data_IF_603538781661
#
_entry.id   IF_603538781661
#
_cell.length_a   1.000
_cell.length_b   1.000
_cell.length_c   1.000
_cell.angle_alpha   90.00
_cell.angle_beta   90.00
_cell.angle_gamma   90.00
#
_symmetry.space_group_name_H-M   'P 1'
#
loop_
_entity.id
_entity.type
_entity.pdbx_description
1 polymer ?
#
# COMPACT_ATOMS: atom_id res chain seq x y z
N UNK A 1 16.50 -22.98 -3.64
CA UNK A 1 16.23 -22.19 -4.92
C UNK A 1 16.83 -22.74 -6.16
N UNK A 2 16.44 -22.76 -7.69
CA UNK A 2 17.81 -23.26 -8.67
C UNK A 2 18.10 -21.80 -8.11
N UNK A 3 19.63 -22.09 -8.41
CA UNK A 3 20.95 -21.30 -8.13
C UNK A 3 20.78 -20.14 -9.33
N UNK A 4 20.25 -20.10 -10.63
CA UNK A 4 19.89 -18.98 -10.99
C UNK A 4 18.63 -17.71 -10.75
N UNK A 5 17.52 -18.19 -10.22
CA UNK A 5 17.05 -17.48 -9.14
C UNK A 5 17.38 -16.54 -8.14
N UNK A 6 18.30 -17.16 -7.40
CA UNK A 6 18.98 -16.68 -6.11
C UNK A 6 20.31 -15.54 -6.94
N UNK A 7 20.89 -16.38 -8.06
CA UNK A 7 21.50 -15.24 -8.26
C UNK A 7 21.11 -13.63 -9.36
N UNK A 8 20.10 -14.01 -9.96
CA UNK A 8 18.66 -12.93 -10.13
C UNK A 8 18.53 -12.19 -9.20
N UNK A 9 17.98 -12.57 -8.06
CA UNK A 9 17.47 -12.32 -6.54
C UNK A 9 18.66 -11.17 -6.37
N UNK A 10 19.54 -11.20 -6.39
CA UNK A 10 20.79 -10.92 -5.82
C UNK A 10 21.60 -9.70 -6.05
N UNK A 11 21.69 -10.03 -7.87
CA UNK A 11 21.96 -8.76 -8.67
C UNK A 11 21.03 -7.77 -8.48
N UNK A 12 19.91 -8.32 -8.32
CA UNK A 12 18.61 -7.16 -8.41
C UNK A 12 18.37 -6.08 -7.01
N UNK A 13 19.02 -6.88 -6.10
CA UNK A 13 19.16 -6.03 -4.56
C UNK A 13 20.40 -5.18 -4.62
N UNK A 14 21.25 -6.18 -5.27
CA UNK A 14 22.77 -5.30 -5.04
C UNK A 14 22.66 -4.00 -6.65
N UNK A 15 21.91 -4.30 -7.21
CA UNK A 15 21.50 -2.69 -8.44
C UNK A 15 21.06 -1.80 -7.15
N UNK A 16 19.53 -2.47 -6.89
CA UNK A 16 18.64 -1.64 -6.11
C UNK A 16 19.64 -0.47 -4.75
N UNK A 17 20.83 -1.41 -4.38
CA UNK A 17 21.50 -0.72 -3.31
C UNK A 17 22.11 0.26 -3.59
N UNK A 18 23.51 -0.15 -5.03
CA UNK A 18 23.84 0.86 -6.15
C UNK A 18 23.36 1.87 -6.81
N UNK A 19 21.86 1.60 -6.67
CA UNK A 19 21.04 3.12 -7.20
C UNK A 19 21.06 4.13 -5.93
N UNK A 20 21.15 3.72 -4.95
CA UNK A 20 20.68 4.88 -3.88
C UNK A 20 22.29 5.50 -4.00
N UNK A 21 22.83 5.59 -4.55
CA UNK A 21 24.82 6.07 -4.74
C UNK A 21 24.09 7.30 -6.11
N UNK A 22 23.61 7.13 -6.88
CA UNK A 22 23.66 8.06 -8.19
C UNK A 22 23.26 9.44 -7.54
N UNK A 23 21.86 9.45 -6.80
CA UNK A 23 21.76 10.81 -6.03
C UNK A 23 23.02 11.89 -5.20
N UNK A 24 24.15 11.13 -5.03
CA UNK A 24 24.98 11.62 -4.36
C UNK A 24 26.09 11.99 -5.28
N UNK A 25 26.25 11.40 -6.43
CA UNK A 25 27.40 11.43 -7.72
C UNK A 25 26.60 12.73 -8.48
N UNK A 26 25.13 12.82 -8.65
CA UNK A 26 24.20 13.85 -9.71
C UNK A 26 23.20 14.45 -8.88
N UNK A 27 22.94 15.47 -7.80
CA UNK A 27 22.52 15.89 -6.78
C UNK A 27 20.90 16.20 -7.72
N UNK A 28 21.31 17.24 -9.19
CA UNK A 28 20.53 17.77 -9.89
C UNK A 28 19.94 16.88 -10.48
N UNK A 29 19.95 14.95 -10.58
CA UNK A 29 19.32 14.16 -11.42
C UNK A 29 17.43 14.13 -10.74
N UNK A 30 17.53 13.95 -12.10
CA UNK A 30 15.44 13.70 -11.43
C UNK A 30 15.19 12.17 -10.92
N UNK A 31 15.82 12.19 -9.52
CA UNK A 31 16.39 10.88 -8.75
C UNK A 31 14.81 10.65 -7.62
N UNK A 32 14.11 11.51 -7.42
CA UNK A 32 13.44 12.07 -6.55
C UNK A 32 12.32 10.11 -6.02
N UNK A 33 12.87 9.10 -6.55
CA UNK A 33 11.90 8.18 -6.36
C UNK A 33 12.95 7.24 -5.31
N UNK A 34 14.39 7.64 -5.30
CA UNK A 34 15.20 7.27 -4.54
C UNK A 34 16.40 7.74 -4.09
N UNK A 35 16.40 9.23 -3.98
CA UNK A 35 17.12 10.25 -3.50
C UNK A 35 17.18 10.78 -1.90
N UNK A 36 16.00 10.03 -1.19
CA UNK A 36 15.85 10.39 -0.14
C UNK A 36 16.68 10.19 0.99
N UNK A 37 17.95 9.40 0.58
CA UNK A 37 18.91 9.46 1.50
C UNK A 37 19.94 10.62 1.31
N UNK A 38 19.32 11.55 0.63
CA UNK A 38 20.08 13.33 0.78
C UNK A 38 19.60 13.85 1.82
N UNK A 39 18.54 13.60 2.47
CA UNK A 39 17.51 14.59 2.80
C UNK A 39 17.89 14.44 4.49
N UNK A 40 18.94 13.07 4.70
CA UNK A 40 19.12 12.94 6.30
C UNK A 40 20.39 13.11 6.29
N UNK A 41 20.48 13.37 7.85
CA UNK A 41 21.62 13.29 7.94
C UNK A 41 23.27 12.23 7.45
N UNK A 42 23.85 12.41 7.12
CA UNK A 42 25.39 11.35 6.58
C UNK A 42 25.50 9.86 7.38
N UNK A 43 25.11 10.63 8.89
CA UNK A 43 25.01 8.95 9.60
C UNK A 43 23.56 8.06 9.41
N UNK A 44 23.11 8.46 8.96
CA UNK A 44 21.71 7.81 8.63
C UNK A 44 22.50 6.98 7.12
N UNK A 45 22.82 7.88 5.92
CA UNK A 45 23.37 7.02 4.97
C UNK A 45 24.34 5.85 5.32
N UNK A 46 25.21 6.38 5.88
CA UNK A 46 26.82 5.37 6.54
C UNK A 46 25.64 3.76 7.03
N UNK A 47 24.71 4.59 8.48
CA UNK A 47 24.11 3.31 8.88
C UNK A 47 23.27 2.45 7.56
N UNK A 48 22.89 2.63 6.74
CA UNK A 48 21.79 2.16 5.94
C UNK A 48 23.20 0.80 4.83
N UNK A 49 23.97 1.72 4.34
CA UNK A 49 24.85 1.60 3.74
C UNK A 49 25.98 0.15 4.22
N UNK A 50 26.06 0.85 5.07
CA UNK A 50 26.27 -0.60 6.23
C UNK A 50 25.57 -1.87 6.39
N UNK A 51 24.59 -1.55 6.75
CA UNK A 51 23.39 -2.41 6.86
C UNK A 51 23.37 -3.18 5.14
N UNK A 52 22.93 -2.67 4.50
CA UNK A 52 22.99 -3.39 3.48
C UNK A 52 24.07 -4.09 2.49
N UNK A 53 25.32 -3.38 3.10
CA UNK A 53 26.30 -4.45 2.53
C UNK A 53 26.81 -5.42 3.90
N UNK A 54 26.17 -5.49 4.89
CA UNK A 54 26.48 -6.84 5.30
C UNK A 54 25.26 -7.75 5.45
N UNK A 55 24.22 -6.89 4.85
CA UNK A 55 22.57 -7.69 4.28
C UNK A 55 23.65 -8.48 3.04
N UNK A 56 23.96 -7.77 2.23
CA UNK A 56 24.47 -8.43 1.00
C UNK A 56 25.71 -9.42 1.12
N UNK A 57 26.19 -9.72 2.03
CA UNK A 57 27.28 -10.82 2.61
C UNK A 57 26.74 -11.55 2.72
N UNK A 58 25.67 -11.40 4.03
CA UNK A 58 24.79 -12.60 4.43
C UNK A 58 24.66 -14.12 3.60
N UNK A 59 24.01 -14.41 2.39
CA UNK A 59 23.87 -14.84 1.86
C UNK A 59 24.85 -16.17 1.40
N UNK A 60 26.44 -15.63 1.34
CA UNK A 60 27.06 -16.67 0.95
C UNK A 60 27.73 -16.89 2.14
N UNK A 61 27.45 -16.72 3.84
CA UNK A 61 28.02 -17.61 4.49
C UNK A 61 26.99 -18.70 4.57
N UNK A 62 28.42 -19.76 4.89
CA UNK A 62 27.65 -20.82 4.64
C UNK A 62 26.91 -21.36 5.59
N UNK A 63 26.49 -20.61 6.58
CA UNK A 63 25.78 -20.40 7.89
C UNK A 63 24.38 -20.24 7.45
N UNK A 64 23.93 -19.26 6.80
CA UNK A 64 22.87 -18.56 6.49
C UNK A 64 21.28 -19.21 6.57
N UNK A 65 21.67 -20.14 5.45
CA UNK A 65 20.50 -21.55 4.97
C UNK A 65 20.13 -21.71 6.26
N UNK A 66 20.43 -22.40 6.71
CA UNK A 66 20.82 -22.68 8.25
C UNK A 66 20.12 -21.57 9.42
N UNK A 67 20.60 -20.60 9.62
CA UNK A 67 20.12 -19.32 10.21
C UNK A 67 18.68 -19.26 9.73
N UNK A 68 18.60 -19.01 8.36
CA UNK A 68 17.35 -18.73 7.90
C UNK A 68 16.17 -19.41 7.87
N UNK A 69 16.42 -20.31 7.81
CA UNK A 69 15.63 -21.96 8.30
C UNK A 69 14.92 -21.87 9.76
N UNK A 70 15.79 -21.44 10.63
CA UNK A 70 15.81 -21.43 12.41
C UNK A 70 14.97 -20.19 12.52
N UNK A 71 14.88 -18.89 11.80
CA UNK A 71 14.48 -18.31 12.13
C UNK A 71 13.08 -18.08 11.63
N UNK A 72 12.54 -18.99 10.32
CA UNK A 72 11.57 -18.80 9.78
C UNK A 72 10.41 -19.51 10.73
N UNK A 73 11.53 -20.99 11.29
CA UNK A 73 10.69 -22.23 12.22
C UNK A 73 10.59 -21.35 13.50
N UNK A 74 11.54 -20.83 13.84
CA UNK A 74 10.80 -19.67 14.99
C UNK A 74 9.83 -19.02 15.18
N UNK A 75 9.97 -17.98 13.98
CA UNK A 75 8.97 -17.22 14.09
C UNK A 75 7.45 -17.56 13.68
N UNK A 76 8.20 -19.26 12.83
CA UNK A 76 6.06 -19.72 12.40
C UNK A 76 5.74 -20.71 13.81
N UNK A 77 6.47 -20.88 14.38
CA UNK A 77 6.27 -21.75 15.52
C UNK A 77 5.87 -20.73 16.42
N UNK A 78 6.49 -19.59 16.88
CA UNK A 78 5.96 -18.65 17.55
C UNK A 78 4.61 -18.36 17.08
N UNK A 79 4.37 -17.49 16.28
CA UNK A 79 3.23 -16.61 15.82
C UNK A 79 1.84 -17.53 15.02
N UNK A 80 2.49 -18.36 14.48
CA UNK A 80 1.21 -19.68 14.14
C UNK A 80 0.71 -20.94 14.51
N UNK A 81 1.70 -21.62 15.12
CA UNK A 81 2.21 -23.10 15.70
C UNK A 81 1.41 -23.05 17.22
N UNK A 82 2.34 -21.98 17.53
CA UNK A 82 2.31 -22.29 19.49
C UNK A 82 0.68 -22.58 20.14
N UNK A 83 0.97 -23.04 21.06
CA UNK A 83 -0.87 -22.76 21.98
C UNK A 83 -1.02 -20.98 22.41
N UNK A 84 0.01 -20.44 22.66
CA UNK A 84 0.05 -19.26 23.07
C UNK A 84 0.52 -17.74 21.62
N UNK A 85 0.55 -18.28 20.56
CA UNK A 85 0.31 -17.54 18.84
C UNK A 85 -0.34 -16.35 19.24
N UNK A 86 -1.75 -16.17 19.61
CA UNK A 86 -2.31 -15.09 19.69
C UNK A 86 -1.58 -14.21 20.81
N UNK A 87 -1.42 -14.58 21.91
CA UNK A 87 -0.40 -13.71 23.03
C UNK A 87 0.74 -13.01 22.21
N UNK A 88 1.90 -13.87 21.78
CA UNK A 88 2.80 -13.79 21.22
C UNK A 88 2.36 -12.64 19.93
N UNK A 89 1.13 -12.69 18.81
CA UNK A 89 0.83 -11.56 18.13
C UNK A 89 0.65 -9.63 18.47
N UNK A 90 0.04 -10.74 19.90
CA UNK A 90 -0.80 -8.95 20.73
C UNK A 90 0.51 -8.45 21.32
N UNK A 91 1.49 -9.31 21.51
CA UNK A 91 2.70 -8.51 22.58
C UNK A 91 3.65 -8.03 21.12
N UNK A 92 3.36 -8.34 19.72
CA UNK A 92 4.24 -7.74 18.42
C UNK A 92 3.36 -6.83 17.99
N UNK A 93 2.22 -6.94 18.74
CA UNK A 93 1.13 -5.80 17.81
C UNK A 93 1.56 -4.58 18.80
N UNK A 94 1.40 -4.94 20.33
CA UNK A 94 1.96 -3.86 21.47
C UNK A 94 3.01 -2.68 21.10
N UNK A 95 4.31 -3.69 20.87
CA UNK A 95 5.51 -3.56 20.59
C UNK A 95 5.53 -2.27 19.33
N UNK A 96 4.70 -2.64 18.44
CA UNK A 96 4.76 -2.01 17.00
C UNK A 96 3.75 -0.34 17.42
N UNK A 97 2.90 -0.91 18.38
CA UNK A 97 1.64 0.39 18.74
C UNK A 97 2.68 1.18 19.30
N UNK A 98 3.93 0.98 20.06
CA UNK A 98 4.97 1.88 20.89
C UNK A 98 5.72 2.54 20.01
N UNK A 99 6.16 1.56 19.10
CA UNK A 99 7.07 2.17 17.57
C UNK A 99 5.89 3.37 17.11
N UNK A 100 4.84 3.28 16.74
CA UNK A 100 4.19 4.00 15.98
C UNK A 100 3.82 5.28 16.42
N UNK A 101 3.79 5.29 18.12
CA UNK A 101 3.64 6.54 19.36
C UNK A 101 5.16 7.22 18.73
N UNK A 102 5.86 6.59 19.92
CA UNK A 102 7.47 7.05 20.04
C UNK A 102 8.07 7.85 18.97
N UNK A 103 7.91 6.86 17.86
CA UNK A 103 8.52 7.49 16.33
C UNK A 103 7.37 8.61 15.57
N UNK A 104 6.01 8.64 15.99
CA UNK A 104 5.24 9.79 15.24
C UNK A 104 5.89 10.46 14.13
N UNK A 105 5.62 10.60 13.05
CA UNK A 105 6.38 11.41 12.00
C UNK A 105 5.77 12.93 12.57
N UNK A 106 6.75 14.08 12.64
CA UNK A 106 5.92 15.08 12.19
C UNK A 106 5.62 15.74 10.59
N UNK A 107 5.14 14.45 9.77
CA UNK A 107 4.72 14.93 8.55
C UNK A 107 3.56 15.34 7.83
N UNK A 108 3.23 16.68 8.51
CA UNK A 108 2.24 17.83 8.27
C UNK A 108 2.81 18.35 6.76
N UNK A 109 4.06 18.27 6.67
CA UNK A 109 4.92 18.96 5.59
C UNK A 109 4.97 17.93 4.20
N UNK A 110 4.34 17.09 4.45
CA UNK A 110 4.08 16.15 3.23
C UNK A 110 2.86 16.13 2.31
N UNK A 111 2.39 16.52 1.43
CA UNK A 111 1.16 16.70 0.86
C UNK A 111 0.16 17.60 1.55
N UNK A 112 -0.63 16.87 2.02
CA UNK A 112 -1.78 18.13 1.73
C UNK A 112 -2.72 17.50 3.84
N UNK A 113 -1.53 17.66 4.29
CA UNK A 113 -1.51 17.17 5.88
C UNK A 113 -2.13 18.43 6.40
N UNK A 114 -1.40 19.71 6.07
CA UNK A 114 -1.93 20.90 6.46
C UNK A 114 -3.52 21.29 6.39
N UNK A 115 -3.41 21.40 5.02
CA UNK A 115 -4.80 21.69 4.25
C UNK A 115 -5.82 20.57 5.36
N UNK A 116 -5.58 19.12 5.54
CA UNK A 116 -6.41 18.60 6.16
C UNK A 116 -6.57 18.54 7.23
N UNK A 117 -5.20 18.63 8.58
CA UNK A 117 -5.67 19.59 9.46
C UNK A 117 -6.81 20.99 9.84
N UNK A 118 -6.52 21.92 8.84
CA UNK A 118 -6.81 22.81 9.04
C UNK A 118 -8.38 22.76 8.60
N UNK A 119 -9.21 21.99 7.79
CA UNK A 119 -10.19 21.64 7.37
C UNK A 119 -10.97 20.68 8.24
N UNK A 120 -9.99 19.87 9.15
CA UNK A 120 -10.82 19.41 10.10
C UNK A 120 -10.90 20.23 11.16
N UNK A 121 -10.09 21.10 11.87
CA UNK A 121 -9.98 22.02 12.93
C UNK A 121 -10.64 23.30 12.66
N UNK A 122 -11.74 23.14 11.59
CA UNK A 122 -12.09 24.33 11.20
C UNK A 122 -13.41 24.47 12.18
N UNK A 123 -13.56 26.06 12.84
CA UNK A 123 -15.11 26.00 13.80
C UNK A 123 -16.04 26.76 12.74
N UNK A 124 -15.48 27.19 11.20
CA UNK A 124 -16.48 27.81 10.72
C UNK A 124 -17.17 27.15 9.34
N UNK A 125 -16.93 25.74 9.29
CA UNK A 125 -17.50 25.02 8.99
C UNK A 125 -16.10 23.73 8.34
N UNK A 126 -16.55 22.25 7.86
CA UNK A 126 -15.66 21.55 7.52
C UNK A 126 -16.22 21.15 5.98
N UNK A 127 -15.28 21.21 5.21
CA UNK A 127 -15.35 20.77 3.76
C UNK A 127 -15.16 19.11 3.55
N UNK A 128 -16.16 18.74 3.44
CA UNK A 128 -16.16 17.28 3.37
C UNK A 128 -16.09 16.71 2.07
N UNK A 129 -14.74 16.49 1.33
CA UNK A 129 -14.70 15.59 0.13
C UNK A 129 -15.57 14.52 -0.21
N UNK A 130 -16.34 14.66 -1.19
CA UNK A 130 -17.27 13.24 -1.88
C UNK A 130 -16.96 12.04 -1.69
N UNK A 131 -15.34 11.70 -2.74
CA UNK A 131 -14.40 11.37 -2.39
C UNK A 131 -14.01 10.19 -1.18
N UNK A 132 -14.28 10.85 -0.54
CA UNK A 132 -13.41 10.75 1.24
C UNK A 132 -14.57 11.01 2.45
N UNK A 133 -15.67 10.59 2.31
CA UNK A 133 -16.71 10.93 2.99
C UNK A 133 -16.78 9.78 4.24
N UNK A 134 -16.34 8.45 4.27
CA UNK A 134 -16.19 7.94 5.31
C UNK A 134 -15.21 7.66 6.04
N UNK A 135 -14.16 8.23 5.74
CA UNK A 135 -12.78 8.74 6.83
C UNK A 135 -12.83 10.41 7.30
N UNK A 136 -13.32 11.33 6.48
CA UNK A 136 -13.86 12.32 7.23
C UNK A 136 -14.94 12.08 8.39
N UNK A 137 -15.54 11.42 8.19
CA UNK A 137 -16.96 11.35 9.61
C UNK A 137 -16.12 10.95 10.81
N UNK A 138 -15.65 9.94 10.43
CA UNK A 138 -14.91 9.42 11.50
C UNK A 138 -14.04 10.07 12.06
N UNK A 139 -13.03 10.54 11.34
CA UNK A 139 -12.37 11.80 11.54
C UNK A 139 -12.50 12.74 12.49
N UNK A 140 -13.75 13.54 12.59
CA UNK A 140 -14.90 14.40 12.77
C UNK A 140 -15.79 13.20 14.45
N UNK A 141 -16.13 12.47 13.82
CA UNK A 141 -16.15 11.62 15.34
C UNK A 141 -15.30 11.39 16.37
N UNK A 142 -14.06 10.98 15.81
CA UNK A 142 -13.03 11.10 17.10
C UNK A 142 -12.79 12.00 17.51
N UNK A 143 -12.41 13.63 16.73
CA UNK A 143 -12.09 14.69 17.14
C UNK A 143 -12.96 15.16 17.90
N UNK A 144 -14.06 14.81 17.85
CA UNK A 144 -15.53 15.02 18.85
C UNK A 144 -15.56 14.66 20.04
N UNK A 145 -15.17 12.81 20.32
CA UNK A 145 -14.58 12.80 21.49
C UNK A 145 -13.71 13.28 22.15
N UNK A 146 -12.52 14.19 21.43
CA UNK A 146 -11.05 14.26 22.12
C UNK A 146 -11.66 15.73 22.96
N UNK A 147 -12.13 16.55 22.34
CA UNK A 147 -12.73 17.97 22.72
C UNK A 147 -13.07 19.05 21.18
N UNK A 148 -12.97 20.03 21.78
CA UNK A 148 -13.16 21.17 21.05
C UNK A 148 -12.38 21.44 19.45
N UNK A 149 -13.19 21.63 18.08
CA UNK A 149 -12.54 21.68 17.23
C UNK A 149 -11.05 22.84 17.12
N UNK A 150 -9.74 22.00 16.75
CA UNK A 150 -8.79 22.96 16.92
C UNK A 150 -7.72 22.04 16.49
N UNK A 151 -6.52 22.61 15.84
CA UNK A 151 -5.26 21.69 15.60
C UNK A 151 -5.07 20.32 16.16
N UNK A 152 -4.26 20.87 17.56
CA UNK A 152 -4.37 19.86 18.25
C UNK A 152 -4.85 18.59 18.41
N UNK A 153 -6.49 18.78 18.69
CA UNK A 153 -7.17 18.31 18.46
C UNK A 153 -7.90 16.95 17.38
N UNK A 154 -7.72 18.05 16.29
CA UNK A 154 -7.34 17.29 15.03
C UNK A 154 -6.27 16.22 15.02
N UNK A 155 -5.51 16.80 14.98
CA UNK A 155 -3.96 16.24 15.29
C UNK A 155 -4.30 15.11 16.23
N UNK A 156 -4.55 14.81 16.66
CA UNK A 156 -4.86 13.57 18.01
C UNK A 156 -5.63 12.83 17.19
N UNK A 157 -6.90 13.62 16.64
CA UNK A 157 -7.61 12.31 15.73
C UNK A 157 -6.93 11.74 14.84
N UNK A 158 -6.30 12.06 14.18
CA UNK A 158 -5.54 11.65 13.20
C UNK A 158 -4.59 10.94 13.64
N UNK A 159 -3.59 10.96 14.32
CA UNK A 159 -3.19 9.95 15.73
C UNK A 159 -3.70 8.63 15.48
N UNK A 160 -4.58 8.77 16.43
CA UNK A 160 -5.47 7.81 17.09
C UNK A 160 -5.72 6.95 15.80
N UNK A 161 -6.41 7.42 14.72
CA UNK A 161 -6.53 7.10 13.67
C UNK A 161 -6.04 5.99 12.73
N UNK A 162 -4.75 7.10 12.65
CA UNK A 162 -3.54 6.06 11.81
C UNK A 162 -2.92 4.87 12.77
N UNK A 163 -2.20 4.93 14.36
CA UNK A 163 -2.17 3.91 14.68
C UNK A 163 -3.00 2.92 15.00
N UNK A 164 -4.61 2.91 15.42
CA UNK A 164 -5.67 1.92 15.93
C UNK A 164 -5.57 1.40 13.99
N UNK A 165 -5.34 2.21 12.80
CA UNK A 165 -5.37 1.68 11.52
C UNK A 165 -4.23 0.21 11.44
N UNK A 166 -3.07 1.11 11.88
CA UNK A 166 -1.97 -0.06 11.76
C UNK A 166 -2.68 -1.55 12.68
N UNK A 167 -2.55 -1.33 13.59
CA UNK A 167 -2.82 -2.37 14.88
C UNK A 167 -3.78 -3.45 13.81
N UNK A 168 -4.79 -2.79 13.63
CA UNK A 168 -5.88 -4.08 13.06
C UNK A 168 -4.99 -4.68 11.55
N UNK A 169 -4.15 -3.38 10.86
CA UNK A 169 -3.52 -4.07 9.72
C UNK A 169 -2.56 -5.41 9.82
N UNK A 170 -1.77 -5.07 11.16
CA UNK A 170 -0.65 -6.17 11.42
C UNK A 170 -1.44 -7.34 12.00
N UNK A 171 -2.36 -7.05 12.48
CA UNK A 171 -3.18 -8.46 12.62
C UNK A 171 -3.89 -9.07 11.47
N UNK A 172 -4.23 -8.22 10.32
CA UNK A 172 -4.90 -8.78 9.33
C UNK A 172 -3.83 -9.39 8.26
N UNK A 173 -2.27 -8.85 8.82
CA UNK A 173 -1.06 -9.50 7.92
C UNK A 173 -0.65 -10.98 8.27
N UNK A 174 -0.72 -10.95 9.71
CA UNK A 174 -0.58 -12.37 10.44
C UNK A 174 -1.50 -13.24 9.67
N UNK A 175 -3.12 -13.02 9.75
CA UNK A 175 -4.27 -13.52 9.21
C UNK A 175 -3.52 -14.30 7.29
N UNK A 176 -3.24 -12.99 6.58
CA UNK A 176 -3.13 -12.95 4.89
C UNK A 176 -1.33 -13.74 5.43
N UNK A 177 -0.57 -13.65 5.95
CA UNK A 177 0.74 -15.09 6.20
C UNK A 177 0.09 -16.22 6.36
N UNK A 178 -0.50 -16.55 7.52
CA UNK A 178 -0.72 -17.69 7.69
C UNK A 178 -1.35 -18.50 6.26
N UNK A 179 -2.38 -17.60 5.64
CA UNK A 179 -3.30 -18.31 4.90
C UNK A 179 -2.86 -18.21 3.03
N UNK A 180 -1.77 -17.67 3.04
CA UNK A 180 -1.02 -17.52 2.08
C UNK A 180 -0.04 -18.62 1.97
N UNK A 181 0.63 -18.16 2.73
CA UNK A 181 2.04 -18.99 2.91
C UNK A 181 1.84 -20.77 3.15
N UNK A 182 2.23 -21.16 2.23
CA UNK A 182 2.50 -22.89 2.28
C UNK A 182 3.32 -23.30 3.29
N UNK A 183 4.43 -23.20 3.73
CA UNK A 183 5.10 -23.11 4.85
C UNK A 183 6.13 -21.92 5.64
N UNK A 184 7.02 -22.38 6.19
CA UNK A 184 6.98 -21.31 7.34
C UNK A 184 8.09 -19.92 6.82
N UNK A 185 8.94 -20.43 5.50
CA UNK A 185 9.62 -19.37 5.22
C UNK A 185 8.63 -18.54 4.13
N UNK A 186 8.04 -19.06 3.44
CA UNK A 186 6.59 -18.43 3.22
C UNK A 186 6.02 -17.47 4.01
N UNK A 187 5.42 -18.08 4.72
CA UNK A 187 4.27 -17.03 5.93
C UNK A 187 5.49 -16.17 6.63
N UNK A 188 6.86 -16.46 7.08
CA UNK A 188 7.59 -15.44 7.25
C UNK A 188 7.81 -13.89 6.13
N UNK A 189 8.49 -14.59 4.97
CA UNK A 189 8.62 -13.62 3.85
C UNK A 189 7.24 -12.51 3.72
N UNK A 190 6.25 -13.02 3.67
CA UNK A 190 5.09 -12.66 3.24
C UNK A 190 4.55 -11.67 4.09
N UNK A 191 5.14 -11.81 5.93
CA UNK A 191 4.53 -11.08 6.89
C UNK A 191 5.83 -9.76 6.94
N UNK A 192 7.28 -9.87 6.56
CA UNK A 192 8.28 -9.69 7.11
C UNK A 192 7.78 -8.22 5.67
N UNK A 193 7.56 -8.56 4.15
CA UNK A 193 7.32 -7.79 3.29
C UNK A 193 6.11 -7.05 3.57
N UNK A 194 4.90 -7.06 4.07
CA UNK A 194 3.86 -6.27 4.20
C UNK A 194 4.07 -5.29 5.17
N UNK A 195 4.32 -6.14 6.12
CA UNK A 195 4.85 -5.26 7.79
C UNK A 195 5.74 -4.12 7.52
N UNK A 196 6.68 -4.21 6.27
CA UNK A 196 7.92 -3.54 6.40
C UNK A 196 7.92 -2.90 4.94
N UNK A 197 6.43 -2.69 4.44
CA UNK A 197 6.04 -2.24 3.02
C UNK A 197 6.58 -0.81 3.46
N UNK A 198 6.45 0.41 2.21
CA UNK A 198 6.01 1.65 2.37
C UNK A 198 4.53 1.87 3.44
N UNK A 199 3.84 1.21 3.53
CA UNK A 199 2.31 1.49 3.69
C UNK A 199 2.83 1.35 5.43
N UNK A 200 3.95 0.72 6.16
CA UNK A 200 3.96 0.81 7.00
C UNK A 200 4.32 2.53 7.76
N UNK A 201 4.92 3.17 6.91
CA UNK A 201 4.82 4.78 7.00
C UNK A 201 3.55 5.65 7.18
N UNK A 202 2.75 4.85 7.40
CA UNK A 202 0.76 5.77 7.53
C UNK A 202 0.52 5.60 8.76
N UNK A 203 1.23 4.56 9.80
CA UNK A 203 0.66 4.28 10.70
C UNK A 203 1.87 4.82 11.85
N UNK A 204 2.51 5.34 11.64
CA UNK A 204 3.00 6.55 12.27
C UNK A 204 2.50 8.12 12.65
N UNK A 205 1.52 8.30 13.42
CA UNK A 205 0.42 9.42 13.08
C UNK A 205 0.43 10.44 12.01
N UNK A 206 0.79 9.14 10.56
CA UNK A 206 0.29 10.27 9.39
C UNK A 206 -0.83 11.03 9.38
N UNK A 207 -0.96 11.96 8.89
CA UNK A 207 -2.12 13.18 8.46
C UNK A 207 -2.39 12.60 7.40
N UNK A 208 -2.86 11.70 6.98
CA UNK A 208 -3.92 11.97 5.74
C UNK A 208 -5.14 10.68 5.76
N UNK A 209 -5.89 10.07 4.69
CA UNK A 209 -7.23 9.81 4.85
C UNK A 209 -7.02 8.17 4.68
N UNK A 210 -5.23 7.94 4.07
CA UNK A 210 -5.26 6.31 3.74
C UNK A 210 -4.58 5.35 4.72
N UNK A 211 -4.61 5.83 6.13
CA UNK A 211 -4.50 4.52 7.49
C UNK A 211 -5.56 3.75 7.41
N UNK A 212 -6.78 4.32 7.69
CA UNK A 212 -8.07 3.58 7.98
C UNK A 212 -8.10 2.52 6.36
N UNK A 213 -7.93 3.23 5.43
CA UNK A 213 -8.10 2.44 3.93
C UNK A 213 -7.00 0.96 4.10
N UNK A 214 -6.30 0.56 4.36
CA UNK A 214 -5.35 -0.35 4.74
C UNK A 214 -6.12 -1.34 5.57
N UNK A 215 -7.08 -1.24 6.19
CA UNK A 215 -7.95 -2.06 7.15
C UNK A 215 -8.82 -2.77 6.18
N UNK A 216 -9.59 -1.91 5.34
CA UNK A 216 -10.45 -2.37 4.39
C UNK A 216 -9.66 -3.17 3.16
N UNK A 217 -8.36 -2.96 2.23
CA UNK A 217 -7.95 -3.17 1.93
C UNK A 217 -7.32 -4.45 2.14
N UNK A 218 -6.20 -4.56 3.27
CA UNK A 218 -5.92 -5.56 3.89
C UNK A 218 -6.89 -6.94 4.31
N UNK A 219 -8.31 -6.63 4.68
CA UNK A 219 -9.80 -6.96 5.02
C UNK A 219 -9.72 -8.42 3.75
N UNK A 220 -10.14 -7.29 2.80
CA UNK A 220 -10.84 -7.87 1.44
C UNK A 220 -9.72 -8.62 1.34
N UNK A 221 -8.22 -8.41 0.60
CA UNK A 221 -7.48 -9.61 0.18
C UNK A 221 -7.03 -10.26 1.04
N UNK A 222 -7.41 -10.84 2.47
CA UNK A 222 -7.24 -11.66 3.01
C UNK A 222 -8.45 -12.88 3.15
N UNK A 223 -9.96 -11.85 3.05
CA UNK A 223 -11.55 -12.70 3.15
C UNK A 223 -11.01 -13.08 1.07
N UNK A 224 -10.44 -12.41 -0.21
CA UNK A 224 -10.13 -12.91 -1.04
C UNK A 224 -9.36 -14.83 -1.45
N UNK A 225 -8.45 -13.97 -0.55
CA UNK A 225 -7.58 -15.60 -0.21
C UNK A 225 -8.50 -16.61 0.28
N UNK A 226 -8.85 -16.11 1.15
CA UNK A 226 -9.69 -16.82 2.09
C UNK A 226 -10.91 -17.69 1.42
N UNK A 227 -11.58 -17.15 0.16
CA UNK A 227 -12.37 -17.84 -0.14
C UNK A 227 -12.05 -18.46 -1.80
N UNK A 228 -10.65 -18.02 -2.23
CA UNK A 228 -9.73 -19.03 -3.20
C UNK A 228 -9.54 -20.39 -2.48
N UNK A 229 -9.11 -20.32 -1.08
CA UNK A 229 -8.49 -21.18 -0.37
C UNK A 229 -9.42 -22.25 -0.39
N UNK A 230 -9.88 -22.09 0.60
CA UNK A 230 -11.46 -22.51 1.33
C UNK A 230 -12.96 -22.38 1.00
N UNK A 231 -13.32 -21.59 -0.48
CA UNK A 231 -14.61 -21.40 -0.62
C UNK A 231 -15.17 -21.31 0.30
N UNK A 232 -14.91 -20.29 1.74
CA UNK A 232 -15.70 -19.43 2.49
C UNK A 232 -15.16 -18.02 2.69
N UNK A 233 -15.79 -17.16 3.28
CA UNK A 233 -15.02 -15.69 3.26
C UNK A 233 -16.07 -14.62 2.18
N UNK A 234 -16.40 -15.00 1.01
CA UNK A 234 -16.98 -14.36 -0.22
C UNK A 234 -17.77 -12.72 0.48
N UNK A 235 -18.55 -13.56 1.06
CA UNK A 235 -19.51 -12.29 2.15
C UNK A 235 -18.52 -11.04 2.59
N UNK A 236 -17.72 -11.60 3.30
CA UNK A 236 -16.25 -10.59 4.29
C UNK A 236 -16.15 -9.88 3.33
N UNK A 237 -15.47 -10.39 2.05
CA UNK A 237 -14.72 -10.06 1.28
C UNK A 237 -15.42 -8.27 0.67
N UNK A 238 -16.85 -8.67 0.26
CA UNK A 238 -17.91 -7.96 0.12
C UNK A 238 -18.04 -6.65 1.03
N UNK A 239 -18.41 -7.00 2.26
CA UNK A 239 -18.47 -5.41 3.33
C UNK A 239 -17.26 -5.33 3.15
N UNK A 240 -15.97 -5.57 3.42
CA UNK A 240 -14.86 -4.86 3.54
C UNK A 240 -14.42 -3.76 1.88
N UNK A 241 -15.24 -4.57 0.95
CA UNK A 241 -14.79 -3.76 -0.34
C UNK A 241 -15.88 -2.50 0.14
N UNK A 242 -17.24 -2.53 0.75
CA UNK A 242 -18.31 -2.01 0.52
C UNK A 242 -17.71 -0.79 1.74
N UNK A 243 -16.99 -1.28 2.86
CA UNK A 243 -16.51 -0.75 3.84
C UNK A 243 -15.10 0.82 3.29
N UNK A 244 -14.27 0.12 2.23
CA UNK A 244 -13.07 0.26 1.58
C UNK A 244 -13.95 1.53 0.73
N UNK A 245 -14.71 1.06 -0.03
CA UNK A 245 -15.28 2.54 -0.94
C UNK A 245 -15.96 3.46 0.01
N UNK A 246 -16.23 3.17 0.85
CA UNK A 246 -17.26 4.42 2.10
C UNK A 246 -16.47 5.03 2.42
N UNK A 247 -15.22 4.61 2.68
CA UNK A 247 -14.04 5.23 2.97
C UNK A 247 -13.52 6.07 2.56
N UNK A 248 -13.00 5.69 1.37
CA UNK A 248 -12.34 6.55 -0.02
C UNK A 248 -12.75 5.53 -1.46
N UNK A 249 -13.19 6.75 -1.96
CA UNK A 249 -14.23 6.41 -3.60
C UNK A 249 -12.68 5.64 -4.08
N UNK A 250 -11.90 5.76 -4.30
CA UNK A 250 -11.07 4.77 -5.39
C UNK A 250 -10.70 3.42 -5.09
N UNK A 251 -10.84 3.01 -3.48
CA UNK A 251 -11.14 1.41 -3.67
C UNK A 251 -12.00 0.57 -4.45
N UNK A 252 -13.07 1.62 -5.36
CA UNK A 252 -13.82 1.13 -6.71
C UNK A 252 -12.98 0.22 -7.58
N UNK A 253 -11.65 0.42 -7.41
CA UNK A 253 -10.34 -0.30 -8.25
C UNK A 253 -10.36 -1.82 -7.99
N UNK A 254 -11.14 -2.35 -6.77
CA UNK A 254 -10.93 -3.23 -6.45
C UNK A 254 -12.39 -3.81 -6.62
N UNK A 255 -13.29 -3.38 -7.39
CA UNK A 255 -14.55 -4.32 -8.11
C UNK A 255 -14.42 -5.25 -8.71
N UNK A 256 -13.48 -4.77 -9.65
CA UNK A 256 -13.36 -6.13 -10.92
C UNK A 256 -12.26 -7.08 -10.54
N UNK A 257 -11.94 -7.12 -9.69
CA UNK A 257 -11.37 -8.16 -8.52
C UNK A 257 -12.36 -9.24 -7.54
N UNK A 258 -13.21 -8.13 -6.97
CA UNK A 258 -14.09 -8.97 -6.03
C UNK A 258 -15.19 -9.42 -7.52
N UNK A 259 -15.53 -8.82 -8.50
CA UNK A 259 -16.18 -9.87 -9.63
C UNK A 259 -15.85 -10.90 -10.00
N UNK A 260 -14.18 -11.28 -10.44
CA UNK A 260 -13.24 -12.09 -10.42
C UNK A 260 -13.75 -13.30 -9.20
N UNK A 261 -13.77 -12.55 -8.24
CA UNK A 261 -14.26 -13.74 -7.08
C UNK A 261 -15.25 -14.78 -7.12
N UNK A 262 -16.51 -13.62 -7.59
CA UNK A 262 -17.69 -13.83 -7.90
C UNK A 262 -17.92 -15.52 -9.04
N UNK A 263 -16.71 -15.04 -9.80
CA UNK A 263 -16.96 -16.07 -11.12
C UNK A 263 -15.56 -16.90 -11.05
N UNK A 264 -14.59 -16.84 -10.06
CA UNK A 264 -13.77 -18.13 -10.04
C UNK A 264 -14.16 -19.24 -9.39
N UNK A 265 -15.30 -19.23 -8.44
CA UNK A 265 -15.14 -20.76 -7.99
C UNK A 265 -17.31 -20.48 -7.70
N UNK A 266 -17.68 -21.88 -7.27
CA UNK A 266 -18.77 -22.78 -7.38
C UNK A 266 -19.51 -22.47 -8.00
N UNK A 267 -21.09 -21.87 -7.82
CA UNK A 267 -22.24 -21.75 -8.29
C UNK A 267 -21.64 -20.25 -9.93
N UNK A 268 -21.49 -19.16 -8.99
CA UNK A 268 -20.73 -18.24 -9.90
C UNK A 268 -19.71 -19.12 -11.27
N UNK A 269 -18.92 -19.92 -11.21
CA UNK A 269 -17.95 -20.33 -12.19
C UNK A 269 -19.03 -20.71 -13.06
N UNK A 270 -20.00 -21.65 -12.80
CA UNK A 270 -20.83 -22.63 -13.44
C UNK A 270 -21.92 -21.34 -14.06
N UNK A 271 -22.28 -20.17 -13.63
CA UNK A 271 -23.29 -19.33 -14.10
C UNK A 271 -21.79 -18.63 -15.49
N UNK A 272 -20.54 -18.30 -15.14
CA UNK A 272 -19.80 -17.80 -15.80
C UNK A 272 -19.15 -18.73 -17.32
N UNK A 273 -19.35 -19.84 -17.03
CA UNK A 273 -19.32 -20.92 -17.62
C UNK A 273 -20.28 -21.03 -19.00
N UNK A 274 -21.73 -21.09 -18.29
CA UNK A 274 -22.90 -21.29 -19.09
C UNK A 274 -23.09 -20.02 -19.88
N UNK A 275 -22.60 -18.77 -19.19
CA UNK A 275 -23.16 -17.91 -20.19
C UNK A 275 -21.52 -16.86 -20.62
N UNK A 276 -20.62 -17.39 -20.94
CA UNK A 276 -19.09 -17.38 -21.18
C UNK A 276 -19.50 -16.09 -22.07
N UNK A 277 -20.12 -16.13 -23.06
CA UNK A 277 -20.43 -15.22 -24.46
C UNK A 277 -20.77 -14.13 -24.05
N UNK A 278 -22.11 -14.06 -23.08
CA UNK A 278 -22.60 -13.19 -22.51
C UNK A 278 -21.66 -12.34 -21.43
N UNK A 279 -21.16 -12.26 -20.79
CA UNK A 279 -19.93 -12.13 -20.11
C UNK A 279 -19.36 -10.99 -20.64
N UNK A 280 -18.55 -11.57 -22.23
CA UNK A 280 -17.60 -10.81 -22.91
C UNK A 280 -18.21 -9.95 -23.44
N UNK A 281 -19.68 -10.51 -24.21
CA UNK A 281 -20.00 -9.45 -25.26
C UNK A 281 -20.14 -8.13 -24.13
N UNK A 282 -21.21 -8.07 -22.81
CA UNK A 282 -21.38 -7.31 -22.31
C UNK A 282 -20.43 -6.44 -21.81
N UNK A 283 -19.06 -7.40 -20.79
CA UNK A 283 -17.90 -6.60 -20.08
C UNK A 283 -17.47 -5.49 -21.79
N UNK A 284 -17.65 -5.92 -23.26
CA UNK A 284 -16.85 -5.12 -24.54
C UNK A 284 -17.91 -4.01 -24.53
N UNK A 285 -19.08 -4.00 -24.52
CA UNK A 285 -20.06 -2.96 -24.88
C UNK A 285 -19.86 -1.93 -23.62
N UNK A 286 -19.73 -2.67 -22.22
CA UNK A 286 -19.71 -1.66 -20.76
C UNK A 286 -18.51 -0.60 -21.23
N UNK A 287 -17.07 -1.69 -22.15
CA UNK A 287 -16.33 -0.89 -22.02
C UNK A 287 -15.84 0.05 -22.79
N UNK A 288 -16.69 -0.17 -23.89
CA UNK A 288 -16.90 0.77 -25.17
C UNK A 288 -17.94 2.14 -24.57
N UNK A 289 -18.89 2.37 -23.80
CA UNK A 289 -19.82 2.97 -23.40
C UNK A 289 -18.89 3.42 -22.19
N UNK A 290 -17.99 2.96 -21.59
CA UNK A 290 -16.94 3.89 -20.79
C UNK A 290 -16.40 4.84 -21.46
N UNK A 291 -15.38 4.44 -23.17
CA UNK A 291 -14.75 4.66 -23.59
C UNK A 291 -15.27 5.92 -24.47
N UNK A 292 -16.08 5.62 -25.15
CA UNK A 292 -17.35 6.86 -25.37
C UNK A 292 -17.74 7.86 -24.64
N UNK A 293 -18.31 7.63 -23.43
CA UNK A 293 -18.20 8.81 -22.36
C UNK A 293 -17.07 9.44 -21.73
N UNK A 294 -15.81 8.93 -21.50
CA UNK A 294 -14.56 9.21 -22.01
C UNK A 294 -14.18 9.92 -22.80
N UNK A 295 -14.31 9.49 -24.26
CA UNK A 295 -13.76 10.51 -25.45
C UNK A 295 -14.80 11.58 -25.38
N UNK A 296 -15.94 12.06 -25.04
CA UNK A 296 -16.93 13.03 -25.01
C UNK A 296 -16.50 13.82 -23.72
N UNK A 297 -16.72 13.40 -22.64
CA UNK A 297 -16.29 14.39 -21.81
C UNK A 297 -14.55 15.03 -21.77
N UNK A 298 -13.61 13.76 -21.81
CA UNK A 298 -12.21 14.61 -22.56
C UNK A 298 -12.48 15.46 -23.70
N UNK A 299 -13.22 15.39 -24.34
CA UNK A 299 -13.14 16.74 -25.54
C UNK A 299 -14.30 17.71 -25.55
N UNK A 300 -15.61 17.40 -24.55
CA UNK A 300 -16.24 18.71 -23.95
C UNK A 300 -16.26 19.54 -22.53
N UNK A 301 -15.23 18.80 -21.54
CA UNK A 301 -15.11 19.22 -19.95
C UNK A 301 -13.90 19.54 -20.10
N UNK A 302 -13.21 20.87 -19.82
CA UNK A 302 -11.68 21.34 -19.38
C UNK A 302 -11.19 20.75 -18.28
N UNK A 303 -12.25 20.64 -17.02
CA UNK A 303 -11.45 20.34 -15.88
C UNK A 303 -11.56 18.52 -15.98
N UNK A 304 -12.41 18.18 -16.64
CA UNK A 304 -12.59 16.40 -17.39
C UNK A 304 -10.99 16.12 -17.57
N UNK A 305 -10.56 16.94 -18.60
CA UNK A 305 -9.11 17.10 -19.68
C UNK A 305 -8.01 17.59 -19.16
N UNK A 306 -8.83 17.90 -18.20
CA UNK A 306 -7.49 18.18 -17.11
C UNK A 306 -6.50 17.26 -16.07
N UNK A 307 -7.57 16.23 -15.38
CA UNK A 307 -7.11 15.40 -15.27
C UNK A 307 -6.12 14.28 -15.84
N UNK A 308 -6.45 14.66 -17.07
CA UNK A 308 -5.37 13.37 -17.88
C UNK A 308 -4.42 13.70 -18.39
N UNK A 309 -3.28 13.55 -18.36
CA UNK A 309 -2.02 13.44 -19.58
C UNK A 309 -2.38 13.07 -21.09
N UNK A 310 -1.80 14.39 -22.20
CA UNK A 310 -2.70 13.67 -23.37
C UNK A 310 -1.21 12.61 -23.53
N UNK A 311 -1.39 11.76 -24.57
CA UNK A 311 -0.62 10.71 -24.98
C UNK A 311 0.56 10.87 -25.67
N UNK A 312 0.37 11.68 -26.70
CA UNK A 312 1.72 12.13 -27.21
C UNK A 312 2.50 13.78 -26.65
N UNK A 313 1.57 14.71 -26.90
CA UNK A 313 1.84 16.21 -27.18
C UNK A 313 1.52 16.23 -25.56
N UNK A 314 2.19 17.28 -25.01
CA UNK A 314 1.85 18.06 -23.77
C UNK A 314 1.09 18.95 -23.80
N UNK A 315 0.31 19.24 -23.10
CA UNK A 315 -0.55 20.58 -22.77
C UNK A 315 0.59 21.49 -23.03
N UNK A 316 -0.21 22.86 -23.54
CA UNK A 316 0.70 24.39 -23.44
C UNK A 316 1.62 24.37 -22.62
N UNK A 317 1.03 24.43 -21.41
CA UNK A 317 1.72 25.19 -19.93
C UNK A 317 3.27 24.31 -20.34
N UNK A 318 2.79 22.78 -20.57
CA UNK A 318 4.48 22.20 -20.26
C UNK A 318 4.35 21.34 -22.01
N UNK A 319 4.59 21.58 -22.65
CA UNK A 319 4.48 20.92 -23.99
C UNK A 319 5.57 19.67 -24.21
N UNK A 320 6.66 19.50 -23.50
CA UNK A 320 7.35 17.70 -23.49
C UNK A 320 6.79 17.20 -22.35
N UNK A 321 5.37 17.72 -21.90
CA UNK A 321 5.50 16.17 -20.82
C UNK A 321 4.50 15.55 -21.01
N UNK A 322 4.18 14.91 -22.31
CA UNK A 322 3.33 14.12 -22.37
C UNK A 322 3.08 12.44 -21.75
N UNK A 323 2.13 11.62 -21.56
CA UNK A 323 2.19 10.46 -21.03
C UNK A 323 3.18 9.64 -21.24
N UNK A 324 3.61 9.67 -22.88
CA UNK A 324 4.73 8.43 -23.28
C UNK A 324 5.87 9.56 -23.67
N UNK A 325 6.06 10.64 -23.24
CA UNK A 325 6.96 11.83 -23.22
C UNK A 325 8.40 10.87 -21.93
N UNK A 326 9.60 11.50 -22.69
CA UNK A 326 10.60 11.10 -21.93
C UNK A 326 10.84 11.17 -20.18
N UNK A 327 10.34 12.61 -20.14
CA UNK A 327 10.20 13.13 -18.29
C UNK A 327 8.94 12.50 -17.53
N UNK A 328 7.65 12.17 -18.35
CA UNK A 328 7.11 11.47 -17.75
C UNK A 328 6.96 9.60 -17.26
N UNK A 329 8.09 9.19 -18.42
CA UNK A 329 8.42 7.74 -18.05
C UNK A 329 9.58 7.75 -16.91
N UNK A 330 10.30 9.09 -16.90
CA UNK A 330 11.23 8.91 -15.89
C UNK A 330 11.08 8.72 -14.63
N UNK A 331 9.78 9.46 -14.51
CA UNK A 331 9.23 9.71 -13.24
C UNK A 331 8.19 8.43 -12.80
N UNK A 332 7.48 7.57 -13.85
CA UNK A 332 7.26 6.49 -13.46
C UNK A 332 8.54 5.89 -12.73
N UNK A 333 9.35 5.38 -13.39
CA UNK A 333 10.57 4.47 -13.05
C UNK A 333 10.79 5.15 -11.82
N UNK A 334 10.95 6.21 -11.57
CA UNK A 334 10.97 6.71 -10.11
C UNK A 334 9.80 6.41 -9.13
N UNK A 335 8.62 6.49 -9.55
CA UNK A 335 7.44 5.94 -8.65
C UNK A 335 7.33 4.74 -8.50
N UNK A 336 8.07 3.70 -9.49
CA UNK A 336 8.30 2.35 -9.36
C UNK A 336 9.63 2.03 -8.60
N UNK A 337 10.23 2.72 -8.34
CA UNK A 337 11.67 2.35 -7.60
C UNK A 337 11.38 2.42 -6.10
N UNK A 338 10.31 3.64 -5.79
CA UNK A 338 10.08 3.85 -4.63
C UNK A 338 8.66 2.69 -4.15
N UNK A 339 7.73 2.68 -4.73
CA UNK A 339 7.01 2.04 -4.10
C UNK A 339 7.26 0.16 -4.26
N UNK A 340 8.04 -0.13 -5.10
CA UNK A 340 8.46 -1.23 -5.34
C UNK A 340 9.82 -1.22 -5.46
N UNK A 341 11.09 -1.26 -4.91
CA UNK A 341 12.19 -1.44 -5.67
C UNK A 341 12.43 -2.92 -5.98
N UNK A 342 11.72 -3.45 -5.57
CA UNK A 342 11.64 -5.14 -6.10
C UNK A 342 10.93 -5.38 -7.11
N UNK A 343 10.62 -4.77 -8.18
CA UNK A 343 9.66 -5.11 -9.62
C UNK A 343 9.51 -6.51 -9.97
N UNK A 344 8.69 -6.58 -10.40
CA UNK A 344 8.37 -8.34 -9.68
C UNK A 344 9.33 -9.21 -10.18
N UNK A 345 9.98 -9.86 -9.25
CA UNK A 345 11.29 -11.27 -9.12
C UNK A 345 9.50 -12.17 -8.80
#
# INVERSE_FOLDING_TARGET
>A
MQKKSFLTAYIFILVLVALRIIPYLFPESRTWGFNHLLFLPDSYSIAFFSVAFIALIIPFLRSSEKWGEALSDLFSTTFFISRLKYLYRIIFIAIMTALFIIFAAPTHFLGDGYPLLNNIASDTGTFIKWSERGVSWILLGVQSLIGPKNIDNALTAFRIISVASGIITIWIFFLIAEIAGSNDIKRFLIFIILTFSAVALLFFGYVESYPILWIGFSAFLYFSLKYMKTGQGLWWAFLFLLFDIFIHLQSFVLVPAFIYLLLCRGYGRNIYNHYKTWFIGSGIIIAAAILMIFIYKYSTDLYFENIFLPLFVGKPIYPVYSLISRPHLLDIANQLLLLSPLLPL
#
